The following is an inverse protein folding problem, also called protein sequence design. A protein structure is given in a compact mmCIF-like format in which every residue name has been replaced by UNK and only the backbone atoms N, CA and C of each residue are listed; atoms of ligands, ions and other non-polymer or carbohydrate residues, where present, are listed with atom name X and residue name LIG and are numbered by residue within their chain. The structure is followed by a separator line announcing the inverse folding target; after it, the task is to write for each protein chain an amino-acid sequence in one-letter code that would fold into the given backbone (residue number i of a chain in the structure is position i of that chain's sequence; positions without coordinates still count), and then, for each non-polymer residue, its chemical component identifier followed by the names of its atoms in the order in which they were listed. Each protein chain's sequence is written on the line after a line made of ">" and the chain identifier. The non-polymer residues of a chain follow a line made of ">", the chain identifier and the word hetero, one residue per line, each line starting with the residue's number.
data_IF_095445401131
#
_entry.id   IF_095445401131
#
_cell.length_a   1.000
_cell.length_b   1.000
_cell.length_c   1.000
_cell.angle_alpha   90.00
_cell.angle_beta   90.00
_cell.angle_gamma   90.00
#
_symmetry.space_group_name_H-M   'P 1'
#
loop_
_entity.id
_entity.type
_entity.pdbx_description
1 polymer ?
#
# COMPACT_ATOMS: atom_id res chain seq x y z
N UNK A 1 20.59 7.31 -4.93
CA UNK A 1 20.26 6.39 -3.53
C UNK A 1 19.38 5.57 -3.75
N UNK A 2 20.03 4.21 -3.45
CA UNK A 2 18.79 3.18 -3.31
C UNK A 2 18.30 2.87 -2.17
N UNK A 3 16.96 3.15 -1.31
CA UNK A 3 16.50 2.91 -0.14
C UNK A 3 16.06 1.37 0.12
N UNK A 4 16.33 0.53 0.40
CA UNK A 4 15.94 -0.96 0.65
C UNK A 4 14.67 -1.18 1.78
N UNK A 5 14.65 -0.17 2.59
CA UNK A 5 13.99 -0.46 3.90
C UNK A 5 13.02 0.66 3.77
N UNK A 6 12.24 1.44 2.62
CA UNK A 6 11.36 1.98 2.52
C UNK A 6 9.84 1.75 2.81
N UNK A 7 9.36 1.53 3.45
CA UNK A 7 7.88 0.98 3.56
C UNK A 7 6.81 2.04 2.44
N UNK A 8 5.92 1.02 2.12
CA UNK A 8 5.15 1.44 0.66
C UNK A 8 4.36 1.13 0.35
N UNK A 9 3.16 2.13 0.31
CA UNK A 9 1.82 1.71 0.54
C UNK A 9 1.58 1.74 -0.98
N UNK A 10 0.68 1.15 -1.60
CA UNK A 10 -0.20 1.32 -3.14
C UNK A 10 -1.30 1.94 -3.05
N UNK A 11 -1.90 3.14 -3.65
CA UNK A 11 -3.68 3.40 -3.76
C UNK A 11 -3.66 3.96 -5.12
N UNK A 12 -4.31 3.02 -5.15
CA UNK A 12 -5.32 2.61 -6.86
C UNK A 12 -6.41 2.61 -6.87
N UNK A 13 -7.60 2.97 -8.32
CA UNK A 13 -8.68 2.82 -8.20
C UNK A 13 -8.74 1.55 -8.77
N UNK A 14 -8.08 0.64 -9.67
CA UNK A 14 -8.14 -0.46 -10.27
C UNK A 14 -8.14 -1.61 -8.64
N UNK A 15 -8.67 -2.89 -8.85
CA UNK A 15 -9.15 -3.45 -7.85
C UNK A 15 -7.73 -4.15 -7.62
N UNK A 16 -7.73 -5.22 -6.59
CA UNK A 16 -6.70 -5.19 -5.80
C UNK A 16 -5.91 -6.80 -6.96
N UNK A 17 -6.86 -7.28 -7.96
CA UNK A 17 -6.61 -8.44 -8.75
C UNK A 17 -6.36 -8.24 -9.92
N UNK A 18 -6.13 -6.46 -9.95
CA UNK A 18 -4.84 -6.64 -11.18
C UNK A 18 -3.99 -5.78 -11.24
N UNK A 19 -2.89 -5.19 -11.78
CA UNK A 19 -1.73 -4.18 -11.78
C UNK A 19 -1.27 -4.20 -10.54
N UNK A 20 -2.51 -4.06 -9.36
CA UNK A 20 -2.17 -3.57 -7.70
C UNK A 20 -1.14 -4.93 -7.19
N UNK A 21 -1.69 -6.26 -7.94
CA UNK A 21 -1.29 -7.29 -7.10
C UNK A 21 0.55 -7.46 -7.45
N UNK A 22 0.74 -6.97 -8.61
CA UNK A 22 2.22 -7.11 -9.18
C UNK A 22 3.28 -6.31 -8.28
N UNK A 23 2.03 -5.19 -8.00
CA UNK A 23 3.33 -3.85 -7.23
C UNK A 23 3.30 -4.61 -6.00
N UNK A 24 2.35 -5.34 -4.83
CA UNK A 24 2.53 -5.79 -4.04
C UNK A 24 3.82 -7.00 -3.99
N UNK A 25 3.44 -8.49 -4.88
CA UNK A 25 4.41 -9.19 -5.42
C UNK A 25 5.94 -8.50 -5.34
N UNK A 26 5.82 -6.98 -6.04
CA UNK A 26 7.36 -6.77 -5.92
C UNK A 26 8.23 -6.21 -4.61
N UNK A 27 6.76 -6.19 -3.46
CA UNK A 27 7.03 -6.07 -2.65
C UNK A 27 6.92 -4.38 -1.54
N UNK A 28 5.94 -4.28 -1.86
CA UNK A 28 5.00 -3.35 -1.06
C UNK A 28 4.10 -4.11 -0.24
N UNK A 29 4.53 -3.32 1.34
CA UNK A 29 3.87 -3.41 2.49
C UNK A 29 2.17 -3.28 2.75
N UNK A 30 1.78 -2.58 1.59
CA UNK A 30 0.13 -2.31 1.82
C UNK A 30 -0.52 -1.90 0.69
N UNK A 31 -1.54 -1.91 0.79
CA UNK A 31 -2.46 -1.40 -0.56
C UNK A 31 -3.57 -1.30 0.28
N UNK A 32 -4.16 0.14 -0.49
CA UNK A 32 -5.67 0.75 -0.34
C UNK A 32 -6.23 1.22 -1.75
N UNK A 33 -7.61 0.44 -2.09
CA UNK A 33 -8.59 1.02 -3.06
C UNK A 33 -9.07 2.81 -2.71
N UNK A 34 -8.96 3.72 -3.74
CA UNK A 34 -9.18 4.34 -4.41
C UNK A 34 -11.00 4.17 -4.33
N UNK A 35 -12.01 5.00 -3.72
CA UNK A 35 -11.07 5.84 -3.22
C UNK A 35 -11.66 5.18 -1.71
N UNK A 36 -10.82 6.06 -0.84
CA UNK A 36 -10.50 5.75 0.71
C UNK A 36 -10.44 7.16 1.21
N UNK A 37 -11.27 6.94 2.69
CA UNK A 37 -11.24 7.91 3.35
C UNK A 37 -10.16 8.06 4.18
N UNK A 38 -9.69 9.28 5.25
CA UNK A 38 -8.63 9.29 6.40
C UNK A 38 -8.51 8.39 7.47
N UNK A 39 -9.68 8.36 7.47
CA UNK A 39 -9.50 6.71 8.82
C UNK A 39 -8.87 5.40 7.87
N UNK A 40 -9.13 5.22 6.99
CA UNK A 40 -9.18 3.95 5.88
C UNK A 40 -7.24 4.23 5.65
N UNK A 41 -6.89 5.01 5.66
CA UNK A 41 -5.65 5.72 5.24
C UNK A 41 -4.72 5.87 6.81
N UNK A 42 -5.38 5.76 7.83
CA UNK A 42 -4.55 6.17 9.32
C UNK A 42 -4.65 4.81 9.11
N UNK A 43 -5.59 4.04 9.21
CA UNK A 43 -5.07 2.28 10.00
C UNK A 43 -4.33 1.73 8.79
N UNK A 44 -4.12 1.69 7.69
CA UNK A 44 -3.07 1.06 6.73
C UNK A 44 -1.76 1.66 7.39
N UNK A 45 -1.89 3.12 7.71
CA UNK A 45 -0.26 3.40 8.17
C UNK A 45 -0.22 2.47 9.01
N UNK A 46 -1.11 2.77 10.32
CA UNK A 46 -0.70 2.22 11.74
C UNK A 46 -0.02 0.18 11.05
N UNK A 47 -0.91 0.01 10.41
CA UNK A 47 -0.55 -1.24 9.97
C UNK A 47 0.73 -1.98 9.65
N UNK A 48 1.18 -0.65 8.25
CA UNK A 48 2.53 -1.07 8.02
C UNK A 48 3.82 0.04 8.22
N UNK A 49 3.38 0.54 9.88
CA UNK A 49 4.62 1.24 10.29
C UNK A 49 4.52 0.58 12.05
N UNK A 50 3.85 -0.36 12.05
CA UNK A 50 3.85 -0.93 13.82
C UNK A 50 4.26 -2.25 13.02
N UNK A 51 4.35 -2.67 12.43
CA UNK A 51 5.23 -4.32 11.62
C UNK A 51 6.66 -4.09 11.19
#
# INVERSE_FOLDING_TARGET
>A
EARPNLKVIVCSGYSIDGPARQILDAGAQGFIQKPFNLSALLEKLEEVLKG
#
